data_IF_497516545260
#
_entry.id   IF_497516545260
#
_cell.length_a   1.000
_cell.length_b   1.000
_cell.length_c   1.000
_cell.angle_alpha   90.00
_cell.angle_beta   90.00
_cell.angle_gamma   90.00
#
_symmetry.space_group_name_H-M   'P 1'
#
loop_
_entity.id
_entity.type
_entity.pdbx_description
1 polymer ?
#
# COMPACT_ATOMS: atom_id res chain seq x y z
N UNK A 1 68.43 -32.54 -3.60
CA UNK A 1 67.54 -31.47 -3.65
C UNK A 1 66.27 -31.18 -3.76
N UNK A 2 65.63 -31.25 -3.63
CA UNK A 2 64.07 -31.30 -3.86
C UNK A 2 63.07 -31.91 -4.27
N UNK A 3 62.25 -32.85 -4.02
CA UNK A 3 60.65 -32.28 -3.77
C UNK A 3 59.78 -32.97 -4.66
N UNK A 4 58.98 -34.05 -4.66
CA UNK A 4 57.58 -33.99 -3.63
C UNK A 4 56.85 -35.74 -4.62
N UNK A 5 56.84 -36.52 -3.62
CA UNK A 5 55.90 -37.21 -2.55
C UNK A 5 54.13 -36.53 -3.51
N UNK A 6 53.73 -37.51 -3.87
CA UNK A 6 52.81 -38.86 -3.53
C UNK A 6 51.00 -37.97 -3.54
N UNK A 7 50.53 -39.06 -3.81
CA UNK A 7 48.69 -39.23 -4.30
C UNK A 7 47.67 -38.46 -4.81
N UNK A 8 47.13 -38.31 -5.36
CA UNK A 8 45.79 -39.33 -5.76
C UNK A 8 45.42 -39.80 -4.44
N UNK A 9 43.65 -38.79 -4.20
CA UNK A 9 42.73 -39.58 -4.03
C UNK A 9 41.78 -38.01 -3.33
N UNK A 10 40.91 -37.68 -4.19
CA UNK A 10 39.45 -37.48 -3.57
C UNK A 10 39.04 -36.27 -2.72
N UNK A 11 38.82 -35.44 -3.26
CA UNK A 11 37.99 -34.88 -2.85
C UNK A 11 36.92 -33.96 -4.02
N UNK A 12 35.92 -34.95 -5.03
CA UNK A 12 34.68 -34.31 -5.96
C UNK A 12 33.76 -33.58 -4.38
N UNK A 13 34.53 -32.40 -4.16
CA UNK A 13 33.51 -31.07 -3.58
C UNK A 13 32.08 -31.30 -4.11
N UNK A 14 31.03 -32.19 -3.84
CA UNK A 14 29.39 -32.39 -3.74
C UNK A 14 29.31 -31.24 -3.28
N UNK A 15 29.60 -29.83 -4.04
CA UNK A 15 27.80 -29.08 -4.01
C UNK A 15 26.60 -29.61 -3.21
N UNK A 16 26.69 -29.58 -2.15
CA UNK A 16 25.59 -29.82 -1.54
C UNK A 16 24.22 -29.00 -2.16
N UNK A 17 24.35 -28.86 -3.13
CA UNK A 17 22.52 -28.18 -3.76
C UNK A 17 21.85 -28.38 -2.14
N UNK A 18 21.52 -27.69 -1.31
CA UNK A 18 20.38 -27.88 -0.35
C UNK A 18 19.28 -27.49 -1.47
N UNK A 19 18.88 -28.87 -1.96
CA UNK A 19 17.65 -28.95 -2.08
C UNK A 19 16.72 -28.71 -0.57
N UNK A 20 17.10 -26.86 -0.31
CA UNK A 20 16.23 -26.20 0.35
C UNK A 20 14.60 -26.81 -0.25
N UNK A 21 14.14 -27.09 1.47
CA UNK A 21 12.30 -26.77 1.41
C UNK A 21 11.90 -25.56 0.88
N UNK A 22 11.08 -25.81 -0.44
CA UNK A 22 10.58 -24.69 -1.16
C UNK A 22 9.54 -24.04 -0.27
N UNK A 23 10.03 -22.93 -0.19
CA UNK A 23 9.19 -22.04 1.28
C UNK A 23 8.89 -20.57 1.11
N UNK A 24 7.68 -20.12 1.25
CA UNK A 24 7.86 -18.68 1.13
C UNK A 24 8.84 -17.80 1.86
N UNK A 25 9.26 -16.19 1.39
CA UNK A 25 10.14 -15.78 1.83
C UNK A 25 9.30 -15.10 3.53
N UNK A 26 10.36 -14.62 4.36
CA UNK A 26 9.54 -14.53 5.71
C UNK A 26 7.99 -13.54 5.72
N UNK A 27 7.41 -13.80 6.67
CA UNK A 27 5.82 -13.03 6.66
C UNK A 27 6.02 -11.97 7.17
N UNK A 28 6.83 -11.55 8.10
CA UNK A 28 7.04 -9.66 8.46
C UNK A 28 7.66 -9.30 7.08
N UNK A 29 8.69 -9.74 5.58
CA UNK A 29 8.84 -8.78 4.23
C UNK A 29 7.44 -9.22 4.02
N UNK A 30 7.22 -10.53 3.59
CA UNK A 30 5.39 -10.32 2.67
C UNK A 30 4.83 -9.35 3.54
N UNK A 31 4.34 -9.23 4.67
CA UNK A 31 3.53 -7.76 4.93
C UNK A 31 3.94 -6.42 4.94
N UNK A 32 5.67 -6.19 4.99
CA UNK A 32 5.62 -4.79 4.50
C UNK A 32 5.80 -4.95 2.95
N UNK A 33 6.27 -5.71 2.16
CA UNK A 33 6.12 -5.29 0.88
C UNK A 33 4.76 -4.88 0.09
N UNK A 34 3.57 -5.85 0.80
CA UNK A 34 2.20 -4.81 0.76
C UNK A 34 2.02 -3.54 0.66
N UNK A 35 2.41 -3.20 2.27
CA UNK A 35 2.55 -1.84 2.89
C UNK A 35 3.11 -0.95 1.90
N UNK A 36 4.44 -1.24 1.48
CA UNK A 36 5.38 -0.30 1.03
C UNK A 36 4.34 -0.23 -0.43
N UNK A 37 4.64 -1.14 -1.05
CA UNK A 37 3.67 -0.99 -2.29
C UNK A 37 2.40 -0.59 -3.02
N UNK A 38 1.60 -1.24 -1.78
CA UNK A 38 0.01 -0.87 -2.00
C UNK A 38 -0.19 0.73 -1.34
N UNK A 39 0.52 0.88 -0.68
CA UNK A 39 -0.45 2.33 0.45
C UNK A 39 0.93 2.92 -0.13
N UNK A 40 1.91 2.94 0.11
CA UNK A 40 3.07 3.82 0.38
C UNK A 40 3.65 3.82 -1.69
N UNK A 41 3.50 2.98 -2.04
CA UNK A 41 4.08 2.86 -3.98
C UNK A 41 5.26 3.29 -4.02
N UNK A 42 6.30 2.47 -2.97
CA UNK A 42 7.20 2.36 -2.84
C UNK A 42 7.42 1.17 -4.31
N UNK A 43 8.93 1.58 -4.65
CA UNK A 43 9.80 0.12 -5.27
C UNK A 43 9.65 -0.58 -4.43
N UNK A 44 9.21 -2.20 -5.13
CA UNK A 44 9.37 -3.01 -4.04
C UNK A 44 9.92 -4.41 -4.81
N UNK A 45 10.46 -4.09 -5.83
CA UNK A 45 10.70 -5.53 -6.77
C UNK A 45 10.51 -7.07 -6.07
N UNK A 46 10.77 -7.17 -4.53
CA UNK A 46 10.44 -8.36 -4.16
C UNK A 46 8.83 -8.86 -3.99
N UNK A 47 8.16 -8.52 -4.79
CA UNK A 47 6.54 -8.80 -4.23
C UNK A 47 6.47 -9.97 -5.25
N UNK A 48 7.17 -9.56 -6.73
CA UNK A 48 7.00 -10.68 -7.64
C UNK A 48 8.08 -12.23 -7.19
N UNK A 49 9.14 -12.21 -6.11
CA UNK A 49 9.41 -13.29 -5.55
C UNK A 49 8.29 -13.49 -3.98
N UNK A 50 7.42 -12.99 -3.77
CA UNK A 50 6.95 -13.20 -2.40
C UNK A 50 5.67 -13.26 -3.16
N UNK A 51 4.45 -13.07 -4.18
CA UNK A 51 3.39 -12.97 -4.44
C UNK A 51 3.05 -13.27 -6.17
N UNK A 52 4.50 -13.33 -7.01
CA UNK A 52 4.13 -13.14 -8.22
C UNK A 52 3.59 -12.07 -8.89
N UNK A 53 3.63 -10.15 -8.24
CA UNK A 53 3.29 -9.55 -8.62
C UNK A 53 4.17 -8.27 -8.90
N UNK A 54 4.22 -7.76 -10.24
CA UNK A 54 4.81 -6.52 -10.98
C UNK A 54 4.51 -5.37 -9.62
N UNK A 55 5.24 -5.19 -8.98
CA UNK A 55 5.55 -3.86 -8.13
C UNK A 55 4.77 -2.55 -9.09
N UNK A 56 5.85 -2.69 -9.81
CA UNK A 56 4.94 -1.17 -11.15
C UNK A 56 4.06 -1.53 -11.69
N UNK A 57 3.44 -2.57 -12.29
CA UNK A 57 2.08 -2.89 -12.69
C UNK A 57 0.79 -2.63 -11.80
N UNK A 58 1.35 -3.13 -10.26
CA UNK A 58 0.35 -3.08 -9.01
C UNK A 58 0.43 -1.30 -8.87
N UNK A 59 1.19 -0.57 -8.97
CA UNK A 59 1.46 0.97 -8.58
C UNK A 59 0.74 1.49 -9.83
N UNK A 60 0.76 1.29 -11.02
CA UNK A 60 0.36 1.57 -12.19
C UNK A 60 -1.10 1.53 -11.57
N UNK A 61 -1.72 0.47 -11.84
CA UNK A 61 -2.76 0.26 -11.76
C UNK A 61 -3.01 0.73 -10.32
N UNK A 62 -3.37 1.03 -9.46
CA UNK A 62 -3.40 1.72 -8.05
C UNK A 62 -4.18 3.13 -8.86
N UNK A 63 -3.02 4.24 -9.48
CA UNK A 63 -2.96 5.27 -10.01
C UNK A 63 -3.77 5.30 -10.68
N UNK A 64 -4.21 4.35 -11.92
CA UNK A 64 -5.35 4.38 -12.86
C UNK A 64 -6.78 4.44 -12.16
N UNK A 65 -6.59 3.74 -10.85
CA UNK A 65 -8.02 3.46 -10.43
C UNK A 65 -8.46 4.95 -10.00
N UNK A 66 -7.29 5.25 -8.80
CA UNK A 66 -7.53 6.52 -8.31
C UNK A 66 -7.57 8.03 -9.03
N UNK A 67 -7.13 8.13 -10.55
CA UNK A 67 -7.21 8.83 -11.43
C UNK A 67 -8.64 8.88 -11.97
N UNK A 68 -9.20 7.52 -12.00
CA UNK A 68 -10.31 7.36 -12.94
C UNK A 68 -11.61 7.40 -12.05
N UNK A 69 -11.39 7.18 -10.85
CA UNK A 69 -12.31 7.16 -9.53
C UNK A 69 -12.53 9.09 -9.96
N UNK A 70 -11.60 9.85 -8.93
CA UNK A 70 -11.55 10.90 -9.23
C UNK A 70 -12.11 11.86 -10.27
N UNK A 71 -11.62 11.74 -11.73
CA UNK A 71 -12.05 12.30 -12.51
C UNK A 71 -13.54 12.03 -12.66
N UNK A 72 -14.14 10.50 -12.73
CA UNK A 72 -15.62 10.45 -12.52
C UNK A 72 -16.50 11.33 -11.67
N UNK A 73 -15.88 11.35 -10.18
CA UNK A 73 -16.76 11.94 -9.29
C UNK A 73 -16.23 13.66 -9.22
N UNK A 74 -15.89 13.80 -10.09
CA UNK A 74 -15.75 15.27 -10.21
C UNK A 74 -15.06 15.69 -11.77
N UNK A 75 -16.08 15.63 -12.43
CA UNK A 75 -15.75 15.74 -13.95
C UNK A 75 -15.33 17.31 -14.54
N UNK A 76 -15.37 18.37 -13.77
CA UNK A 76 -15.18 19.69 -13.65
C UNK A 76 -13.49 19.99 -13.38
N UNK A 77 -13.02 19.27 -12.60
CA UNK A 77 -11.83 19.04 -12.28
C UNK A 77 -10.90 18.47 -13.49
N UNK A 78 -9.49 19.32 -13.83
CA UNK A 78 -8.85 18.99 -14.83
C UNK A 78 -8.04 17.59 -14.39
N UNK A 79 -7.62 16.86 -15.10
CA UNK A 79 -6.99 15.41 -14.77
C UNK A 79 -5.51 15.81 -14.43
N UNK A 80 -5.04 17.17 -13.99
CA UNK A 80 -3.29 17.34 -14.06
C UNK A 80 -3.62 17.58 -12.27
N UNK A 81 -4.73 18.22 -12.01
CA UNK A 81 -5.23 18.91 -10.68
C UNK A 81 -5.51 17.30 -9.91
N UNK A 82 -5.91 16.64 -10.49
CA UNK A 82 -6.36 15.14 -9.58
C UNK A 82 -4.75 14.45 -9.99
N UNK A 83 -3.88 14.29 -10.69
CA UNK A 83 -2.82 13.55 -10.82
C UNK A 83 -1.73 14.71 -9.38
N UNK A 84 -1.91 16.32 -9.47
CA UNK A 84 -1.18 16.55 -8.52
C UNK A 84 -1.74 15.99 -6.93
N UNK A 85 -3.04 15.63 -6.93
CA UNK A 85 -3.20 15.53 -5.65
C UNK A 85 -3.06 14.43 -5.39
N UNK A 86 -2.82 13.20 -6.20
CA UNK A 86 -2.58 11.98 -5.77
C UNK A 86 -1.46 11.77 -5.01
N UNK A 87 0.32 12.69 -6.09
CA UNK A 87 1.25 12.62 -5.13
C UNK A 87 1.41 13.58 -3.92
N UNK A 88 0.40 14.21 -3.73
CA UNK A 88 -0.01 14.84 -2.98
C UNK A 88 -0.03 14.11 -1.56
N UNK A 89 -0.83 13.63 -2.09
CA UNK A 89 -1.71 12.54 -1.00
C UNK A 89 -1.01 11.28 -0.52
N UNK A 90 0.00 11.03 -1.73
CA UNK A 90 0.73 9.72 -1.47
C UNK A 90 2.28 9.76 -0.29
N UNK A 91 2.99 11.18 -0.94
CA UNK A 91 3.89 12.18 0.13
C UNK A 91 3.50 12.43 0.97
N UNK A 92 1.91 12.88 2.20
CA UNK A 92 1.78 12.94 3.24
C UNK A 92 1.33 11.59 3.69
N UNK A 93 0.97 10.95 3.36
CA UNK A 93 0.37 9.48 3.68
C UNK A 93 1.89 8.90 4.12
N UNK A 94 2.90 9.03 3.47
CA UNK A 94 4.10 8.40 4.02
C UNK A 94 4.60 9.51 5.16
N UNK A 95 4.73 9.98 5.33
CA UNK A 95 5.27 11.45 6.46
C UNK A 95 4.01 11.66 7.68
N UNK A 96 2.69 11.48 7.39
CA UNK A 96 2.03 11.62 8.75
C UNK A 96 1.92 10.35 8.92
N UNK A 97 1.84 8.75 8.27
CA UNK A 97 1.24 7.75 9.29
C UNK A 97 2.39 6.80 9.62
N UNK A 98 2.20 5.47 10.28
CA UNK A 98 3.25 5.00 10.35
C UNK A 98 2.52 3.13 10.75
N UNK A 99 3.72 2.12 10.32
CA UNK A 99 3.26 0.91 10.52
C UNK A 99 4.46 0.04 11.54
N UNK A 100 3.54 -0.85 12.11
CA UNK A 100 4.58 -2.04 12.45
C UNK A 100 3.93 -3.28 12.32
N UNK A 101 5.16 -4.16 11.76
CA UNK A 101 4.37 -5.60 11.79
C UNK A 101 5.11 -6.52 13.08
N UNK A 102 3.84 -7.09 13.45
CA UNK A 102 4.14 -8.63 14.23
C UNK A 102 3.86 -9.51 13.82
N UNK A 103 4.63 -11.08 13.95
CA UNK A 103 4.57 -12.16 13.27
C UNK A 103 3.99 -12.79 14.46
N UNK A 104 2.67 -13.37 14.19
CA UNK A 104 2.31 -14.61 14.97
C UNK A 104 2.60 -15.65 15.60
N UNK A 105 2.37 -15.86 14.19
CA UNK A 105 2.73 -17.31 13.46
C UNK A 105 3.66 -17.54 12.05
N UNK A 106 4.51 -18.58 12.06
CA UNK A 106 4.51 -18.36 10.59
C UNK A 106 5.81 -19.94 10.84
N UNK A 107 4.95 -20.45 9.75
CA UNK A 107 5.40 -22.32 9.78
C UNK A 107 5.98 -22.41 8.21
N UNK A 108 6.09 -21.68 7.25
CA UNK A 108 6.60 -21.45 5.85
C UNK A 108 5.03 -22.12 4.94
N UNK A 109 3.68 -22.50 5.61
CA UNK A 109 3.10 -23.40 5.07
C UNK A 109 2.03 -22.29 5.45
N UNK A 110 2.23 -21.66 6.18
CA UNK A 110 0.74 -20.74 6.91
C UNK A 110 1.41 -19.72 7.30
N UNK A 111 1.01 -18.27 7.50
CA UNK A 111 1.40 -17.34 8.33
C UNK A 111 0.37 -16.41 9.00
N UNK A 112 0.59 -15.74 10.06
CA UNK A 112 -0.33 -14.51 10.35
C UNK A 112 0.96 -13.41 10.87
N UNK A 113 0.45 -12.24 10.65
CA UNK A 113 1.08 -11.25 10.49
C UNK A 113 -0.33 -10.02 11.00
N UNK A 114 0.58 -8.91 12.18
CA UNK A 114 -0.86 -8.43 12.84
C UNK A 114 0.21 -7.11 12.53
N UNK A 115 -0.43 -6.17 11.38
CA UNK A 115 -0.19 -5.02 10.93
C UNK A 115 -0.71 -3.68 11.49
N UNK A 116 0.28 -3.21 12.72
CA UNK A 116 -0.16 -2.14 13.32
C UNK A 116 0.10 -1.27 12.70
N UNK A 117 -1.13 0.04 12.71
CA UNK A 117 -1.07 1.00 11.63
C UNK A 117 -1.72 2.45 12.43
N UNK A 118 -0.65 3.20 12.63
CA UNK A 118 -1.55 4.78 12.77
C UNK A 118 -1.55 5.74 11.46
N UNK A 119 -2.99 5.24 10.99
CA UNK A 119 -3.51 6.19 9.93
C UNK A 119 -3.53 7.20 9.99
N UNK A 120 -4.03 7.96 9.13
CA UNK A 120 -4.68 9.47 8.70
C UNK A 120 -5.48 9.70 9.98
N UNK A 121 -5.87 10.78 10.75
CA UNK A 121 -7.47 10.77 11.29
C UNK A 121 -8.69 11.93 10.27
N UNK A 122 -9.31 11.64 9.72
CA UNK A 122 -10.61 12.17 8.64
C UNK A 122 -11.27 12.95 9.53
N UNK A 123 -11.67 11.75 10.90
CA UNK A 123 -12.75 12.19 11.43
C UNK A 123 -12.90 13.46 12.14
N UNK A 124 -11.71 13.77 12.73
CA UNK A 124 -11.34 15.12 13.32
C UNK A 124 -11.47 16.24 12.83
N UNK A 125 -10.62 15.99 11.19
CA UNK A 125 -11.14 17.31 10.15
C UNK A 125 -12.24 17.68 9.86
N UNK A 126 -13.46 16.04 9.95
CA UNK A 126 -14.60 16.92 9.48
C UNK A 126 -15.42 17.74 10.38
N UNK A 127 -15.32 17.06 11.46
CA UNK A 127 -15.96 18.23 12.39
C UNK A 127 -15.37 19.93 12.73
N UNK A 128 -14.13 19.71 12.40
CA UNK A 128 -13.80 21.27 12.11
C UNK A 128 -13.88 21.92 11.04
N UNK A 129 -14.20 21.40 10.04
CA UNK A 129 -13.93 22.03 8.68
C UNK A 129 -15.54 22.51 8.03
N UNK A 130 -16.47 20.97 8.11
CA UNK A 130 -17.93 21.28 7.82
C UNK A 130 -18.53 22.78 7.86
N UNK A 131 -18.59 23.88 8.52
CA UNK A 131 -18.79 24.53 8.64
C UNK A 131 -18.51 26.18 7.64
N UNK A 132 -17.29 25.72 6.73
CA UNK A 132 -16.80 27.01 5.73
C UNK A 132 -16.82 26.33 4.47
N UNK A 133 -17.08 25.28 4.24
CA UNK A 133 -16.68 25.81 2.41
C UNK A 133 -18.14 25.69 1.87
N UNK A 134 -19.50 25.54 2.75
CA UNK A 134 -20.63 25.80 2.02
C UNK A 134 -21.24 27.38 1.58
N UNK A 135 -20.00 27.65 2.40
CA UNK A 135 -20.29 29.45 2.38
C UNK A 135 -20.02 29.96 0.74
N UNK A 136 -18.94 29.33 0.08
CA UNK A 136 -18.58 30.08 -1.61
C UNK A 136 -19.36 29.91 -2.52
N UNK A 137 -20.21 28.82 -2.26
CA UNK A 137 -21.56 28.17 -3.32
C UNK A 137 -22.45 29.14 -3.37
N UNK A 138 -23.04 30.07 -2.53
CA UNK A 138 -24.35 30.47 -2.36
C UNK A 138 -24.31 32.37 -2.83
N UNK A 139 -23.38 32.94 -3.59
CA UNK A 139 -23.18 34.17 -3.42
C UNK A 139 -23.25 34.57 -5.86
N UNK A 140 -22.96 33.59 -6.21
CA UNK A 140 -22.88 33.46 -7.58
C UNK A 140 -24.33 33.72 -8.68
N UNK A 141 -24.78 34.72 -9.03
CA UNK A 141 -25.97 34.62 -9.60
C UNK A 141 -25.19 33.96 -11.10
N UNK A 142 -25.12 32.38 -11.05
CA UNK A 142 -24.34 31.67 -12.07
C UNK A 142 -25.35 30.41 -12.60
N UNK A 143 -25.21 30.35 -13.93
CA UNK A 143 -25.79 29.18 -14.73
C UNK A 143 -25.56 27.72 -13.96
N UNK A 144 -26.40 26.24 -14.28
CA UNK A 144 -26.44 25.24 -13.52
C UNK A 144 -25.20 24.58 -14.13
N UNK A 145 -24.59 24.77 -15.43
CA UNK A 145 -23.25 24.47 -15.10
C UNK A 145 -22.04 25.29 -14.98
N UNK A 146 -22.12 26.30 -14.63
CA UNK A 146 -21.37 26.90 -13.94
C UNK A 146 -21.15 27.00 -12.23
N UNK A 147 -22.74 26.96 -11.58
CA UNK A 147 -22.61 26.16 -10.95
C UNK A 147 -22.13 24.66 -10.05
N UNK A 148 -21.92 23.88 -11.33
CA UNK A 148 -21.13 22.55 -11.34
C UNK A 148 -20.00 22.51 -11.05
N UNK A 149 -19.53 23.32 -11.80
CA UNK A 149 -17.91 23.45 -11.89
C UNK A 149 -17.49 23.82 -10.42
N UNK A 150 -18.49 24.99 -10.50
CA UNK A 150 -18.19 25.87 -8.76
C UNK A 150 -18.09 24.52 -7.79
N UNK A 151 -18.93 23.69 -7.68
CA UNK A 151 -19.24 22.67 -6.68
C UNK A 151 -18.43 21.80 -6.81
N UNK A 152 -17.72 21.04 -7.66
CA UNK A 152 -16.64 20.03 -8.15
C UNK A 152 -15.47 20.78 -7.38
N UNK A 153 -14.91 21.60 -7.89
CA UNK A 153 -13.38 23.00 -8.10
C UNK A 153 -13.88 22.56 -6.30
N UNK A 154 -14.46 23.53 -5.42
CA UNK A 154 -15.10 23.56 -4.47
C UNK A 154 -14.40 22.05 -3.28
N UNK A 155 -15.30 20.98 -3.84
CA UNK A 155 -15.42 19.65 -3.11
C UNK A 155 -14.00 19.16 -3.25
N UNK A 156 -13.00 19.60 -4.39
CA UNK A 156 -11.74 19.08 -4.57
C UNK A 156 -10.59 19.73 -3.56
N UNK A 157 -10.75 21.16 -3.89
CA UNK A 157 -10.09 22.21 -2.72
C UNK A 157 -10.29 21.09 -1.20
N UNK A 158 -11.60 20.84 -0.73
CA UNK A 158 -11.92 20.61 0.88
C UNK A 158 -11.17 19.72 1.25
N UNK A 159 -11.80 18.39 -0.77
CA UNK A 159 -10.75 16.75 0.19
C UNK A 159 -9.69 17.10 0.39
N UNK A 160 -8.70 17.65 -0.60
CA UNK A 160 -7.47 17.97 -0.81
C UNK A 160 -7.18 18.81 0.80
N UNK A 161 -7.40 19.76 1.19
CA UNK A 161 -6.83 20.62 2.49
C UNK A 161 -7.49 19.59 3.69
N UNK A 162 -8.52 18.65 3.47
CA UNK A 162 -9.19 18.02 4.91
C UNK A 162 -7.84 17.22 4.90
N UNK A 163 -7.27 15.95 3.73
CA UNK A 163 -6.87 15.20 3.80
C UNK A 163 -5.04 15.78 4.14
N UNK A 164 -4.72 16.64 3.61
CA UNK A 164 -2.93 17.36 3.99
C UNK A 164 -3.11 17.87 5.09
N UNK A 165 -4.01 18.25 5.99
CA UNK A 165 -3.80 18.64 7.33
C UNK A 165 -4.10 17.67 8.53
N UNK A 166 -4.70 16.55 7.67
CA UNK A 166 -4.99 15.24 8.56
C UNK A 166 -3.31 14.80 9.54
N UNK A 167 -3.79 14.81 10.69
CA UNK A 167 -2.62 13.79 11.32
C UNK A 167 -2.79 12.56 11.91
N UNK A 168 -1.98 11.69 12.07
CA UNK A 168 -2.09 9.96 12.49
C UNK A 168 -2.91 10.13 13.83
N UNK A 169 -3.72 9.35 13.44
CA UNK A 169 -4.63 8.76 14.77
C UNK A 169 -3.54 8.71 16.06
N UNK A 170 -4.35 8.66 17.29
CA UNK A 170 -3.74 8.89 18.50
C UNK A 170 -3.13 7.56 18.93
N UNK A 171 -4.12 6.51 18.16
CA UNK A 171 -4.18 4.76 18.94
C UNK A 171 -3.89 3.97 17.54
N UNK A 172 -3.00 2.86 17.19
CA UNK A 172 -3.02 2.46 16.47
C UNK A 172 -3.70 1.55 16.23
N UNK A 173 -4.39 1.12 15.01
CA UNK A 173 -5.19 0.23 14.63
C UNK A 173 -4.35 -1.17 13.72
N UNK A 174 -5.12 -2.54 14.34
CA UNK A 174 -4.57 -3.78 14.01
C UNK A 174 -5.07 -4.30 12.78
N UNK A 175 -4.45 -4.78 11.82
CA UNK A 175 -4.90 -5.73 10.52
C UNK A 175 -4.29 -6.69 10.54
N UNK A 176 -5.10 -7.78 10.45
CA UNK A 176 -4.46 -9.13 10.40
C UNK A 176 -4.12 -9.65 8.85
N UNK A 177 -2.97 -9.61 8.73
CA UNK A 177 -2.45 -10.79 7.02
C UNK A 177 -2.51 -11.96 7.49
N UNK A 178 -3.26 -12.59 6.90
CA UNK A 178 -3.20 -14.35 6.86
C UNK A 178 -2.64 -14.79 5.37
N UNK A 179 -1.62 -15.70 5.64
CA UNK A 179 -1.09 -16.27 4.72
C UNK A 179 -0.93 -17.23 4.40
N UNK A 180 -0.96 -18.08 3.23
CA UNK A 180 -0.81 -19.28 2.74
C UNK A 180 -0.08 -19.85 2.09
N UNK A 181 0.94 -20.69 1.75
CA UNK A 181 1.28 -21.01 0.62
C UNK A 181 0.44 -21.66 -0.40
N UNK A 182 1.23 -20.71 -1.71
CA UNK A 182 0.68 -20.56 -3.03
C UNK A 182 0.20 -22.47 -3.78
N UNK A 183 -0.33 -22.67 -3.91
CA UNK A 183 -0.18 -24.21 -4.05
C UNK A 183 0.06 -24.91 -5.43
N UNK A 184 0.59 -23.72 -6.51
CA UNK A 184 1.19 -24.18 -7.33
C UNK A 184 2.32 -23.50 -7.67
N UNK A 185 2.69 -22.98 -6.66
CA UNK A 185 4.55 -22.56 -6.13
C UNK A 185 4.41 -22.16 -4.53
N UNK A 186 5.30 -23.40 -4.68
CA UNK A 186 5.55 -23.16 -2.76
C UNK A 186 6.46 -22.08 -2.25
N UNK A 187 6.98 -21.52 -3.54
CA UNK A 187 7.79 -20.90 -3.08
C UNK A 187 7.48 -18.90 -2.63
N UNK A 188 5.97 -18.67 -2.70
CA UNK A 188 5.00 -17.92 -2.96
C UNK A 188 4.11 -17.90 -1.99
N UNK A 189 3.70 -16.55 -1.40
CA UNK A 189 2.28 -16.52 -0.31
C UNK A 189 1.57 -16.60 -1.60
N UNK A 190 0.05 -16.99 -1.14
CA UNK A 190 -1.13 -16.44 -1.03
C UNK A 190 -2.08 -15.53 -0.19
N UNK A 191 -2.63 -14.57 -0.22
CA UNK A 191 -3.43 -13.79 0.90
C UNK A 191 -4.76 -14.90 1.09
N UNK A 192 -4.67 -14.76 2.15
CA UNK A 192 -6.48 -15.58 2.71
C UNK A 192 -7.71 -14.33 2.77
N UNK A 193 -7.97 -14.20 2.23
CA UNK A 193 -9.58 -13.39 1.86
C UNK A 193 -8.84 -11.92 1.61
N UNK A 194 -8.19 -11.96 0.66
CA UNK A 194 -7.42 -10.70 -0.08
C UNK A 194 -8.57 -9.63 0.01
N UNK A 195 -9.69 -9.63 -0.19
CA UNK A 195 -10.70 -8.54 -0.66
C UNK A 195 -10.95 -7.82 0.63
N UNK A 196 -10.91 -8.58 2.10
CA UNK A 196 -11.18 -8.17 2.83
C UNK A 196 -10.12 -7.95 3.56
N UNK A 197 -8.81 -8.26 3.44
CA UNK A 197 -7.52 -7.76 3.79
C UNK A 197 -7.34 -6.75 3.64
N UNK A 198 -7.43 -6.21 1.80
CA UNK A 198 -7.16 -5.01 1.30
C UNK A 198 -8.14 -3.97 2.07
N UNK A 199 -9.82 -4.32 1.88
CA UNK A 199 -10.78 -3.32 2.43
C UNK A 199 -10.01 -3.26 3.81
N UNK A 200 -9.44 -3.67 4.80
CA UNK A 200 -9.20 -3.26 6.35
C UNK A 200 -7.61 -2.45 6.59
N UNK A 201 -6.85 -2.81 5.50
CA UNK A 201 -5.54 -2.34 5.20
C UNK A 201 -6.01 -0.52 4.86
N UNK A 202 -6.90 -0.45 3.87
CA UNK A 202 -6.64 0.91 2.84
C UNK A 202 -7.64 1.41 4.23
N UNK A 203 -8.72 0.86 4.70
CA UNK A 203 -9.62 1.93 5.98
C UNK A 203 -8.67 2.13 7.27
N UNK A 204 -7.68 1.21 7.37
CA UNK A 204 -6.83 1.52 8.98
C UNK A 204 -6.01 2.65 8.83
N UNK A 205 -5.07 2.89 6.80
CA UNK A 205 -4.51 3.98 6.82
C UNK A 205 -5.55 5.36 6.86
N UNK A 206 -6.65 5.57 6.72
CA UNK A 206 -7.42 6.32 6.59
C UNK A 206 -7.91 6.85 4.55
N UNK A 207 -7.69 5.69 3.87
CA UNK A 207 -8.23 5.73 2.48
C UNK A 207 -9.51 4.60 1.96
#
# INVERSE_FOLDING_TARGET
MKKLVVALIGTLSMLILFSGCSRPEEADKAARAIVDCYIYQEDTPELESIYGLDDRLVQKENENVFLTTMQNALPEVSEEKIASLHQKLSTHLKKATSYSVHVKRDTGKEAVALIQIKGVDLDSQLDQKAGQSAAKAVEAESTDKEMEKIVDVASFEFLERMFLESKAKSKAETVTLRLKQHPEDEEKWEIQDEETFFKNLYQAFGL
#
